data_IF_503805514118
#
_entry.id   IF_503805514118
#
_cell.length_a   1.000
_cell.length_b   1.000
_cell.length_c   1.000
_cell.angle_alpha   90.00
_cell.angle_beta   90.00
_cell.angle_gamma   90.00
#
_symmetry.space_group_name_H-M   'P 1'
#
loop_
_entity.id
_entity.type
_entity.pdbx_description
1 polymer ?
#
# COMPACT_ATOMS: atom_id res chain seq x y z
N UNK A 1 -13.10 7.53 9.18
CA UNK A 1 -12.90 7.49 10.58
C UNK A 1 -12.31 5.81 11.36
N UNK A 2 -10.92 6.19 11.75
CA UNK A 2 -10.42 4.47 11.94
C UNK A 2 -11.66 4.20 13.00
N UNK A 3 -12.13 2.99 13.02
CA UNK A 3 -13.37 1.96 13.79
C UNK A 3 -12.31 1.18 14.78
N UNK A 4 -12.55 1.01 16.00
CA UNK A 4 -11.86 -0.06 16.82
C UNK A 4 -11.82 -1.00 16.43
N UNK A 5 -10.90 -1.98 16.41
CA UNK A 5 -10.12 -3.38 16.00
C UNK A 5 -10.30 -3.31 14.55
N UNK A 6 -10.40 -2.36 13.67
CA UNK A 6 -10.23 -2.67 12.23
C UNK A 6 -9.02 -2.60 11.87
N UNK A 7 -8.33 -3.36 11.18
CA UNK A 7 -7.57 -4.20 10.83
C UNK A 7 -6.80 -3.86 9.43
N UNK A 8 -8.04 -3.30 8.58
CA UNK A 8 -8.58 -3.22 7.03
C UNK A 8 -7.79 -1.46 6.99
N UNK A 9 -7.45 -1.23 5.98
CA UNK A 9 -7.70 0.20 5.38
C UNK A 9 -9.13 1.00 5.96
N UNK A 10 -9.83 1.78 5.96
CA UNK A 10 -10.78 2.77 6.21
C UNK A 10 -11.44 2.73 4.78
N UNK A 11 -12.64 2.54 4.54
CA UNK A 11 -13.47 2.73 3.80
C UNK A 11 -13.13 3.88 2.38
N UNK A 12 -13.20 3.69 1.30
CA UNK A 12 -12.98 4.39 0.30
C UNK A 12 -13.98 5.83 -0.19
N UNK A 13 -13.39 6.99 0.03
CA UNK A 13 -13.89 8.27 -0.24
C UNK A 13 -14.04 8.56 -1.59
N UNK A 14 -13.22 7.93 -2.50
CA UNK A 14 -12.58 8.67 -3.45
C UNK A 14 -12.20 7.52 -4.92
N UNK A 15 -12.39 7.52 -6.15
CA UNK A 15 -12.08 5.98 -6.50
C UNK A 15 -10.24 5.94 -6.80
N UNK A 16 -9.34 7.03 -6.62
CA UNK A 16 -8.44 6.76 -6.23
C UNK A 16 -7.94 5.65 -5.55
N UNK A 17 -9.01 5.93 -3.98
CA UNK A 17 -8.27 4.79 -3.42
C UNK A 17 -9.07 3.71 -2.71
N UNK A 18 -9.98 3.47 -3.85
CA UNK A 18 -10.24 2.13 -4.25
C UNK A 18 -9.80 1.37 -4.84
N UNK A 19 -8.95 2.35 -6.14
CA UNK A 19 -7.78 1.54 -6.58
C UNK A 19 -6.62 1.13 -5.94
N UNK A 20 -6.14 2.05 -5.11
CA UNK A 20 -5.37 1.44 -4.19
C UNK A 20 -5.43 -0.09 -3.05
N UNK A 21 -6.72 0.09 -3.00
CA UNK A 21 -7.53 -1.03 -1.94
C UNK A 21 -7.24 -2.44 -2.95
N UNK A 22 -7.54 -2.33 -4.35
CA UNK A 22 -7.58 -3.39 -5.10
C UNK A 22 -5.88 -3.83 -5.36
N UNK A 23 -5.42 -2.48 -4.96
CA UNK A 23 -4.06 -3.00 -5.62
C UNK A 23 -3.31 -3.68 -4.26
N UNK A 24 -3.92 -2.83 -3.47
CA UNK A 24 -2.97 -3.29 -2.20
C UNK A 24 -3.79 -5.22 -1.89
N UNK A 25 -4.65 -5.48 -2.10
CA UNK A 25 -5.59 -6.60 -2.13
C UNK A 25 -4.49 -7.81 -3.08
N UNK A 26 -4.50 -7.29 -4.09
CA UNK A 26 -3.78 -8.15 -5.25
C UNK A 26 -1.68 -8.34 -4.80
N UNK A 27 -1.27 -7.39 -4.42
CA UNK A 27 -0.10 -7.58 -3.71
C UNK A 27 0.07 -8.69 -1.99
N UNK A 28 -1.16 -8.03 -1.34
CA UNK A 28 -1.19 -9.38 -0.36
C UNK A 28 -1.48 -10.64 -0.38
N UNK A 29 -2.30 -10.81 -1.60
CA UNK A 29 -2.50 -11.96 -1.82
C UNK A 29 -1.53 -13.09 -2.84
N UNK A 30 -0.50 -12.16 -3.34
CA UNK A 30 0.96 -12.62 -3.72
C UNK A 30 1.63 -12.84 -2.76
N UNK A 31 1.81 -11.83 -1.70
CA UNK A 31 2.75 -12.03 -0.30
C UNK A 31 2.46 -13.73 0.32
N UNK A 32 0.91 -13.18 0.82
CA UNK A 32 0.55 -14.60 1.40
C UNK A 32 0.71 -16.19 0.69
N UNK A 33 0.67 -16.33 -0.73
CA UNK A 33 0.73 -17.28 -1.41
C UNK A 33 2.70 -17.63 -1.61
N UNK A 34 3.39 -16.66 -1.14
CA UNK A 34 4.49 -16.87 -1.37
C UNK A 34 5.06 -17.52 -0.15
N UNK A 35 4.28 -16.56 1.46
CA UNK A 35 4.38 -17.12 2.64
C UNK A 35 4.18 -18.47 2.92
N UNK A 36 3.05 -19.02 2.51
CA UNK A 36 2.71 -20.22 2.42
C UNK A 36 3.64 -21.37 1.86
N UNK A 37 3.71 -20.40 0.58
CA UNK A 37 4.83 -21.67 -0.09
C UNK A 37 6.03 -22.16 0.33
N UNK A 38 6.55 -20.85 1.24
CA UNK A 38 8.06 -20.96 1.89
C UNK A 38 7.68 -21.45 3.58
N UNK A 39 6.68 -21.13 4.03
CA UNK A 39 6.03 -21.97 5.40
C UNK A 39 6.01 -23.74 5.05
N UNK A 40 5.51 -24.07 4.23
CA UNK A 40 4.90 -25.54 3.79
C UNK A 40 7.00 -25.93 3.51
N UNK A 41 7.65 -25.23 2.79
CA UNK A 41 9.08 -25.97 2.13
C UNK A 41 9.34 -26.07 3.78
N UNK A 42 9.75 -25.59 4.40
CA UNK A 42 10.22 -25.53 5.99
C UNK A 42 9.80 -26.50 6.59
N UNK A 43 8.58 -26.61 7.05
CA UNK A 43 7.93 -27.26 7.18
C UNK A 43 7.81 -29.01 6.79
N UNK A 44 8.51 -29.08 5.60
CA UNK A 44 8.45 -30.28 4.92
C UNK A 44 9.41 -30.90 5.20
N UNK A 45 10.70 -30.09 5.37
CA UNK A 45 12.19 -30.42 6.09
C UNK A 45 12.22 -30.82 7.43
N UNK A 46 11.09 -29.95 8.02
CA UNK A 46 11.59 -31.01 9.50
C UNK A 46 10.97 -32.02 9.20
N UNK A 47 10.08 -32.59 8.56
CA UNK A 47 9.63 -34.01 8.71
C UNK A 47 10.22 -35.16 7.95
N UNK A 48 11.14 -34.78 7.10
CA UNK A 48 11.84 -36.08 6.24
C UNK A 48 12.92 -36.39 6.95
N UNK A 49 12.87 -37.77 6.71
CA UNK A 49 13.61 -38.91 7.34
C UNK A 49 15.35 -39.14 6.16
N UNK A 50 14.81 -38.99 4.92
CA UNK A 50 15.97 -39.24 3.70
C UNK A 50 17.06 -38.39 3.70
N UNK A 51 18.23 -38.60 3.94
CA UNK A 51 19.59 -37.95 4.14
C UNK A 51 20.07 -38.02 2.57
N UNK A 52 20.25 -36.79 2.07
CA UNK A 52 21.62 -36.48 1.08
C UNK A 52 22.60 -35.76 1.16
N UNK A 53 23.97 -36.32 0.95
CA UNK A 53 24.76 -35.44 1.66
C UNK A 53 25.60 -34.70 0.43
N UNK A 54 25.74 -35.59 -0.58
CA UNK A 54 26.28 -35.20 -2.04
C UNK A 54 25.86 -34.58 -2.84
N UNK A 55 24.68 -33.98 -3.06
CA UNK A 55 24.54 -32.49 -3.49
C UNK A 55 25.01 -31.45 -2.91
N UNK A 56 25.76 -31.17 -4.13
CA UNK A 56 27.05 -29.67 -3.80
C UNK A 56 26.65 -28.40 -4.91
N UNK A 57 26.04 -28.78 -5.84
CA UNK A 57 25.71 -27.97 -6.76
C UNK A 57 24.06 -28.19 -8.00
N UNK A 58 23.60 -27.10 -7.73
CA UNK A 58 21.84 -27.85 -8.63
C UNK A 58 21.54 -26.49 -9.21
N UNK A 59 22.36 -25.97 -10.47
CA UNK A 59 22.16 -25.09 -11.37
C UNK A 59 20.45 -24.43 -11.69
N UNK A 60 20.02 -25.91 -12.41
CA UNK A 60 18.80 -25.68 -12.33
C UNK A 60 17.42 -25.14 -11.85
N UNK A 61 17.96 -25.73 -10.39
CA UNK A 61 16.80 -25.16 -8.99
C UNK A 61 17.12 -23.79 -8.85
N UNK A 62 18.45 -23.12 -9.16
CA UNK A 62 19.03 -22.05 -8.88
C UNK A 62 18.46 -21.16 -10.56
N UNK A 63 18.40 -21.26 -11.62
CA UNK A 63 17.31 -20.70 -12.41
C UNK A 63 15.66 -21.03 -12.13
N UNK A 64 15.38 -21.76 -11.84
CA UNK A 64 13.84 -21.80 -11.61
C UNK A 64 13.29 -20.78 -10.12
N UNK A 65 14.45 -20.72 -9.28
CA UNK A 65 14.16 -19.63 -7.90
C UNK A 65 14.23 -17.75 -7.98
N UNK A 66 15.02 -18.21 -9.56
CA UNK A 66 15.40 -16.85 -9.73
C UNK A 66 14.72 -16.16 -11.04
N UNK A 67 14.31 -17.05 -11.99
CA UNK A 67 12.99 -16.58 -12.98
C UNK A 67 11.30 -16.14 -12.08
N UNK A 68 11.58 -17.65 -11.32
CA UNK A 68 9.97 -17.07 -10.81
C UNK A 68 9.65 -16.15 -10.20
N UNK A 69 10.59 -15.20 -9.40
CA UNK A 69 10.15 -14.28 -8.44
C UNK A 69 10.49 -12.99 -9.06
N UNK A 70 11.10 -13.04 -10.46
CA UNK A 70 11.57 -12.19 -11.04
C UNK A 70 10.22 -12.04 -12.12
N UNK A 71 9.24 -12.74 -12.17
CA UNK A 71 8.34 -12.98 -13.16
C UNK A 71 6.91 -12.07 -12.01
N UNK A 72 7.12 -12.28 -10.46
CA UNK A 72 6.16 -12.14 -9.51
C UNK A 72 6.40 -10.62 -9.46
N UNK A 73 7.52 -10.06 -9.57
CA UNK A 73 7.42 -8.81 -9.56
C UNK A 73 6.98 -7.82 -10.38
N UNK A 74 7.10 -8.54 -12.19
CA UNK A 74 6.39 -7.60 -13.14
C UNK A 74 4.90 -7.84 -12.64
N UNK A 75 4.40 -8.44 -11.86
CA UNK A 75 3.15 -8.68 -12.20
C UNK A 75 2.37 -7.70 -11.01
N UNK A 76 3.11 -7.45 -9.90
CA UNK A 76 3.18 -6.27 -8.81
C UNK A 76 3.75 -5.18 -9.93
N UNK A 77 4.68 -4.82 -10.52
CA UNK A 77 4.82 -3.64 -10.98
C UNK A 77 4.20 -2.91 -12.08
N UNK A 78 3.37 -3.61 -13.09
CA UNK A 78 2.38 -3.03 -13.71
C UNK A 78 1.10 -2.68 -13.42
N UNK A 79 0.75 -2.95 -12.38
CA UNK A 79 -0.75 -2.25 -11.46
C UNK A 79 -0.02 -1.13 -11.42
N UNK A 80 0.98 -1.79 -10.22
CA UNK A 80 1.82 -0.40 -9.66
C UNK A 80 2.06 1.30 -10.71
N UNK A 81 2.69 0.51 -11.25
CA UNK A 81 3.13 1.90 -12.13
C UNK A 81 1.32 2.31 -12.68
N UNK A 82 0.86 2.01 -13.27
CA UNK A 82 -0.56 2.54 -13.85
C UNK A 82 -1.13 3.35 -12.73
N UNK A 83 -1.26 3.06 -11.63
CA UNK A 83 -1.82 3.33 -10.86
C UNK A 83 -1.00 4.93 -10.06
N UNK A 84 0.64 4.74 -10.45
CA UNK A 84 0.98 5.97 -10.02
C UNK A 84 0.65 7.13 -11.00
N UNK A 85 0.81 6.48 -12.53
CA UNK A 85 0.46 7.52 -13.36
C UNK A 85 -0.99 8.31 -13.26
N UNK A 86 -2.24 7.18 -12.90
CA UNK A 86 -3.30 8.18 -12.45
C UNK A 86 -3.44 8.83 -11.59
N UNK A 87 -2.37 9.19 -10.66
CA UNK A 87 -2.64 9.52 -9.15
C UNK A 87 -2.29 10.80 -9.68
N UNK A 88 -0.59 11.23 -10.93
CA UNK A 88 -0.35 12.10 -11.37
C UNK A 88 -0.85 13.01 -12.17
N UNK A 89 -1.94 12.74 -13.00
CA UNK A 89 -3.05 13.15 -13.64
C UNK A 89 -3.79 14.75 -12.89
N UNK A 90 -3.34 15.60 -13.24
CA UNK A 90 -3.75 16.30 -12.73
C UNK A 90 -5.20 17.01 -13.39
N UNK A 91 -6.24 16.02 -13.15
CA UNK A 91 -7.62 17.22 -13.93
C UNK A 91 -7.84 18.76 -13.84
N UNK A 92 -8.65 19.16 -14.42
CA UNK A 92 -8.88 20.21 -14.55
C UNK A 92 -10.13 20.54 -13.23
N UNK A 93 -9.62 21.18 -12.14
CA UNK A 93 -10.15 21.31 -10.92
C UNK A 93 -11.20 22.65 -10.83
N UNK A 94 -12.09 22.57 -10.54
CA UNK A 94 -13.70 23.70 -10.53
C UNK A 94 -12.92 24.35 -8.98
N UNK A 95 -12.58 23.96 -8.30
CA UNK A 95 -12.22 24.96 -7.44
C UNK A 95 -10.95 24.50 -6.85
N UNK A 96 -9.83 25.21 -6.36
CA UNK A 96 -8.44 25.91 -5.69
C UNK A 96 -9.14 25.95 -4.26
N UNK A 97 -8.51 25.34 -3.32
CA UNK A 97 -7.81 25.73 -1.94
C UNK A 97 -6.73 25.63 -1.93
N UNK A 98 -5.68 26.35 -0.88
CA UNK A 98 -4.33 26.30 -0.06
C UNK A 98 -4.31 25.99 1.51
N UNK A 99 -3.67 25.18 1.52
CA UNK A 99 -3.35 24.67 2.80
C UNK A 99 -1.93 25.43 3.48
N UNK A 100 -2.02 25.93 4.44
CA UNK A 100 -0.25 26.51 4.65
C UNK A 100 -0.13 25.72 6.79
N UNK A 101 0.57 25.25 6.27
CA UNK A 101 1.13 24.48 7.88
C UNK A 101 1.63 25.37 8.66
N UNK A 102 0.91 25.32 10.21
CA UNK A 102 1.81 26.36 11.08
C UNK A 102 2.47 25.59 11.75
N UNK A 103 3.12 26.09 13.29
CA UNK A 103 3.20 25.09 13.70
C UNK A 103 1.98 24.33 15.01
N UNK A 104 1.81 23.84 14.82
CA UNK A 104 0.30 22.82 15.22
C UNK A 104 -0.93 23.05 15.24
N UNK A 105 -1.22 24.22 13.87
CA UNK A 105 -2.78 24.38 13.10
C UNK A 105 -2.16 24.73 11.28
N UNK A 106 -3.23 24.81 11.18
CA UNK A 106 -2.88 24.57 9.63
C UNK A 106 -4.34 26.30 9.11
N UNK A 107 -3.93 27.18 8.04
CA UNK A 107 -4.51 28.09 7.41
C UNK A 107 -5.16 27.46 6.05
N UNK A 108 -6.25 28.19 5.74
CA UNK A 108 -6.82 27.52 4.50
C UNK A 108 -7.48 28.75 3.56
N UNK A 109 -6.88 28.97 2.78
CA UNK A 109 -7.03 30.09 1.85
C UNK A 109 -8.10 29.63 0.71
N UNK A 110 -9.25 30.17 0.65
CA UNK A 110 -10.06 29.73 -0.80
C UNK A 110 -9.95 31.79 -1.70
N UNK A 111 -8.99 31.57 -2.91
CA UNK A 111 -8.06 32.04 -3.96
C UNK A 111 -9.79 32.32 -5.16
N UNK A 112 -10.48 31.15 -5.03
CA UNK A 112 -11.87 31.32 -6.27
C UNK A 112 -13.20 32.21 -6.40
N UNK A 113 -13.24 32.41 -5.22
CA UNK A 113 -14.60 33.48 -5.31
C UNK A 113 -14.98 34.36 -3.60
N UNK A 114 -14.09 33.99 -3.06
CA UNK A 114 -14.07 35.38 -2.18
C UNK A 114 -12.80 35.15 -1.22
N UNK A 115 -11.86 36.06 -0.98
CA UNK A 115 -10.33 35.45 -0.32
C UNK A 115 -10.87 35.62 1.58
N UNK A 116 -11.26 34.48 1.55
CA UNK A 116 -11.96 33.87 2.68
C UNK A 116 -10.37 32.52 3.24
N UNK A 117 -9.65 33.32 4.31
CA UNK A 117 -8.70 32.64 5.19
C UNK A 117 -9.58 32.51 7.06
N UNK A 118 -8.97 31.25 7.20
CA UNK A 118 -9.48 30.98 8.47
C UNK A 118 -8.45 30.27 8.49
N UNK A 119 -8.27 30.07 10.31
CA UNK A 119 -7.16 28.66 10.76
C UNK A 119 -8.07 28.00 11.43
N UNK A 120 -7.42 26.53 11.63
CA UNK A 120 -7.90 25.61 11.99
C UNK A 120 -7.47 24.71 13.04
N UNK A 121 -7.41 24.74 14.55
CA UNK A 121 -7.29 24.45 15.52
C UNK A 121 -7.85 23.12 16.03
N UNK A 122 -6.95 22.10 16.95
CA UNK A 122 -7.53 21.25 17.27
C UNK A 122 -8.45 21.33 18.56
N UNK A 123 -9.31 20.99 18.86
CA UNK A 123 -10.32 21.23 19.89
C UNK A 123 -9.87 20.59 20.77
N UNK A 124 -9.82 21.60 21.90
CA UNK A 124 -9.21 21.12 23.38
C UNK A 124 -9.82 19.79 24.17
N UNK A 125 -9.51 19.08 24.26
CA UNK A 125 -10.59 17.52 25.06
C UNK A 125 -11.65 18.40 26.54
N UNK A 126 -11.37 19.26 26.92
CA UNK A 126 -12.13 20.11 28.17
C UNK A 126 -13.26 20.56 27.28
N UNK A 127 -13.09 20.82 26.06
CA UNK A 127 -14.35 21.57 25.31
C UNK A 127 -15.20 20.59 23.95
N UNK A 128 -15.03 19.60 23.75
CA UNK A 128 -15.46 18.65 23.19
C UNK A 128 -16.73 17.85 23.95
N UNK A 129 -17.09 18.17 25.06
CA UNK A 129 -18.22 18.06 25.97
C UNK A 129 -19.23 19.17 25.43
#
# INVERSE_FOLDING_TARGET
MATWSNLNFQDSASPLMEQLMFFHDHTLMILTMITMMVSYLMLSLFFNLYINRYLLEGQFIEIIWTILPAITLIFIALPSLKLLYLLDEINNPSITLKSIGHQWYWSYEYSNFQKIEFDSYMIPNNELL
#
